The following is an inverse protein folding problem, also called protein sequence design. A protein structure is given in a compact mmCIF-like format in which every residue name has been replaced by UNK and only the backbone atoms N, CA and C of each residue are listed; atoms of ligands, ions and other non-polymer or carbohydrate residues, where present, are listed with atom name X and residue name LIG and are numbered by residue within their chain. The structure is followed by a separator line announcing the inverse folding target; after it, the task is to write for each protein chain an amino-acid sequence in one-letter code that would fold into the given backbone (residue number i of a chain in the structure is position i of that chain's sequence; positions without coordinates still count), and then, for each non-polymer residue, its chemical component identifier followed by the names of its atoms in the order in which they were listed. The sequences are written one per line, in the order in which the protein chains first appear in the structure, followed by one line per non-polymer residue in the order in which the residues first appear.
data_IF_166579123955
#
_entry.id   IF_166579123955
#
_cell.length_a   1.000
_cell.length_b   1.000
_cell.length_c   1.000
_cell.angle_alpha   90.00
_cell.angle_beta   90.00
_cell.angle_gamma   90.00
#
_symmetry.space_group_name_H-M   'P 1'
#
loop_
_entity.id
_entity.type
_entity.pdbx_description
1 polymer ?
#
# COMPACT_ATOMS: atom_id res chain seq x y z
N UNK A 1 31.60 26.08 -7.91
CA UNK A 1 33.13 24.88 -7.98
C UNK A 1 32.44 24.25 -7.67
N UNK A 2 32.06 22.97 -8.61
CA UNK A 2 31.77 21.51 -8.36
C UNK A 2 32.85 20.84 -7.73
N UNK A 3 32.88 20.55 -6.61
CA UNK A 3 34.08 19.20 -6.20
C UNK A 3 33.83 17.88 -7.03
N UNK A 4 34.84 17.51 -7.78
CA UNK A 4 34.61 15.66 -8.09
C UNK A 4 34.15 15.46 -6.86
N UNK A 5 33.52 14.42 -7.20
CA UNK A 5 33.00 13.61 -6.07
C UNK A 5 34.11 12.38 -5.92
N UNK A 6 35.61 12.51 -6.38
CA UNK A 6 36.27 11.85 -5.92
C UNK A 6 37.00 12.38 -5.18
N UNK A 7 36.62 13.91 -4.25
CA UNK A 7 37.81 14.76 -3.40
C UNK A 7 36.66 14.45 -2.10
N UNK A 8 35.17 13.50 -1.84
CA UNK A 8 34.53 13.90 -0.79
C UNK A 8 35.83 13.00 0.60
N UNK A 9 35.56 13.53 1.21
CA UNK A 9 36.91 12.83 2.68
C UNK A 9 35.92 11.42 3.14
N UNK A 10 36.83 10.40 3.23
CA UNK A 10 36.35 8.60 3.39
C UNK A 10 35.03 8.76 5.05
N UNK A 11 35.67 9.61 5.81
CA UNK A 11 34.74 10.12 6.91
C UNK A 11 33.33 10.50 6.91
N UNK A 12 33.46 11.46 5.47
CA UNK A 12 31.86 12.25 5.18
C UNK A 12 31.33 11.49 4.28
N UNK A 13 31.52 10.39 3.70
CA UNK A 13 30.64 9.54 2.59
C UNK A 13 29.95 8.80 3.25
N UNK A 14 29.55 7.92 4.61
CA UNK A 14 29.08 7.87 5.25
C UNK A 14 27.60 8.60 5.78
N UNK A 15 28.14 9.76 6.18
CA UNK A 15 27.35 10.90 5.95
C UNK A 15 26.14 11.52 5.16
N UNK A 16 27.28 11.15 3.49
CA UNK A 16 26.29 11.79 2.73
C UNK A 16 25.40 10.60 2.13
N UNK A 17 25.66 9.52 2.33
CA UNK A 17 24.92 8.31 1.80
C UNK A 17 23.67 8.57 2.75
N UNK A 18 23.80 8.69 3.92
CA UNK A 18 22.41 8.72 4.74
C UNK A 18 21.20 9.48 3.96
N UNK A 19 21.74 10.72 3.24
CA UNK A 19 21.08 11.53 2.34
C UNK A 19 20.18 10.62 1.25
N UNK A 20 21.07 9.74 0.54
CA UNK A 20 20.46 8.69 -0.94
C UNK A 20 19.78 8.13 -0.40
N UNK A 21 18.47 8.46 -1.66
CA UNK A 21 17.63 7.19 -1.85
C UNK A 21 18.45 5.89 -1.91
N UNK A 22 17.52 4.48 -1.83
CA UNK A 22 18.48 3.50 -2.07
C UNK A 22 18.83 3.72 -3.64
N UNK A 23 18.04 4.30 -4.41
CA UNK A 23 18.43 5.09 -5.65
C UNK A 23 19.32 5.63 -6.15
N UNK A 24 19.60 6.53 -5.31
CA UNK A 24 20.61 7.29 -5.67
C UNK A 24 22.06 6.53 -5.15
N UNK A 25 22.13 5.34 -4.21
CA UNK A 25 23.19 5.04 -3.91
C UNK A 25 23.28 3.26 -5.09
N UNK A 26 22.17 3.18 -5.86
CA UNK A 26 22.42 2.54 -7.07
C UNK A 26 22.75 3.24 -8.08
N UNK A 27 22.40 4.31 -8.45
CA UNK A 27 23.14 5.03 -9.46
C UNK A 27 24.68 5.42 -9.35
N UNK A 28 25.02 5.58 -8.21
CA UNK A 28 26.43 6.14 -7.57
C UNK A 28 27.36 5.03 -7.14
N UNK A 29 26.95 4.02 -7.50
CA UNK A 29 27.24 2.20 -7.47
C UNK A 29 28.24 1.96 -8.28
N UNK A 30 27.15 2.81 -9.83
CA UNK A 30 27.61 2.29 -11.71
C UNK A 30 28.70 3.31 -11.98
N UNK A 31 28.95 4.73 -10.94
CA UNK A 31 29.85 5.25 -11.42
C UNK A 31 30.67 5.44 -11.61
N UNK A 32 31.76 4.42 -10.54
CA UNK A 32 33.15 3.72 -10.87
C UNK A 32 33.41 2.78 -9.78
N UNK A 33 34.64 2.24 -9.71
CA UNK A 33 35.06 1.09 -9.05
C UNK A 33 34.94 1.50 -7.75
N UNK A 34 35.40 2.80 -6.84
CA UNK A 34 35.36 3.00 -5.87
C UNK A 34 34.48 3.29 -5.21
N UNK A 35 32.69 3.63 -5.31
CA UNK A 35 31.44 3.22 -5.28
C UNK A 35 30.94 2.31 -5.50
N UNK A 36 31.22 1.18 -6.38
CA UNK A 36 31.01 -0.13 -6.74
C UNK A 36 31.18 -1.23 -5.68
N UNK A 37 32.24 -0.43 -4.82
CA UNK A 37 33.19 -1.63 -3.75
C UNK A 37 32.28 -0.89 -2.74
N UNK A 38 31.95 0.67 -2.66
CA UNK A 38 31.62 1.34 -0.92
C UNK A 38 29.82 0.35 -0.97
N UNK A 39 29.21 0.57 -2.22
CA UNK A 39 27.80 -0.20 -1.81
C UNK A 39 27.67 -1.47 -2.02
N UNK A 40 28.50 -2.40 -2.14
CA UNK A 40 28.61 -3.70 -1.74
C UNK A 40 28.96 -4.25 -0.83
N UNK A 41 29.26 -3.52 0.37
CA UNK A 41 29.20 -3.91 2.10
C UNK A 41 27.60 -3.96 2.75
N UNK A 42 26.40 -3.70 2.00
CA UNK A 42 25.45 -4.35 2.46
C UNK A 42 24.91 -3.30 3.68
N UNK A 43 25.65 -2.46 4.54
CA UNK A 43 24.75 -1.38 5.20
C UNK A 43 23.93 -0.66 4.91
N UNK A 44 24.34 0.20 3.48
CA UNK A 44 23.65 1.05 2.80
C UNK A 44 21.94 0.22 2.87
N UNK A 45 22.05 -1.07 1.76
CA UNK A 45 20.76 -1.67 1.74
C UNK A 45 19.97 -1.95 2.53
N UNK A 46 20.70 -2.55 3.54
CA UNK A 46 19.99 -3.17 5.01
C UNK A 46 18.78 -1.97 5.79
N UNK A 47 19.15 -0.46 5.44
CA UNK A 47 18.65 0.27 6.14
C UNK A 47 17.24 0.56 5.06
N UNK A 48 17.26 0.34 3.80
CA UNK A 48 16.56 0.74 2.82
C UNK A 48 15.53 -0.64 2.62
N UNK A 49 15.63 -1.30 2.49
CA UNK A 49 14.99 -2.95 2.20
C UNK A 49 14.73 -3.89 3.95
N UNK A 50 15.24 -3.32 4.46
CA UNK A 50 14.99 -4.20 5.89
C UNK A 50 16.06 -5.40 6.08
N UNK A 51 16.72 -6.03 7.11
CA UNK A 51 16.73 -7.28 7.22
C UNK A 51 16.02 -8.84 6.19
N UNK A 52 16.84 -9.18 4.97
CA UNK A 52 16.06 -10.30 4.38
C UNK A 52 16.90 -11.86 4.29
N UNK A 53 16.59 -12.76 4.65
CA UNK A 53 17.44 -13.59 4.05
C UNK A 53 17.24 -14.64 2.96
N UNK A 54 18.34 -13.95 2.01
CA UNK A 54 17.97 -14.29 0.43
C UNK A 54 20.04 -14.02 0.38
N UNK A 55 20.09 -15.18 -1.07
CA UNK A 55 21.07 -15.29 -1.40
C UNK A 55 21.50 -14.62 -2.33
N UNK A 56 20.84 -13.46 -2.64
CA UNK A 56 21.20 -12.74 -3.96
C UNK A 56 22.10 -11.07 -3.31
N UNK A 57 22.76 -10.67 -3.50
CA UNK A 57 23.65 -9.54 -2.93
C UNK A 57 22.53 -8.48 -2.97
N UNK A 58 22.69 -7.33 -1.80
CA UNK A 58 21.89 -6.98 -1.30
C UNK A 58 21.78 -5.61 -2.85
N UNK A 59 22.51 -5.28 -3.23
CA UNK A 59 22.32 -4.68 -4.34
C UNK A 59 21.15 -4.86 -5.20
N UNK A 60 21.45 -6.34 -5.90
CA UNK A 60 20.14 -6.95 -6.62
C UNK A 60 18.75 -7.32 -5.76
N UNK A 61 19.13 -7.89 -4.24
CA UNK A 61 17.47 -7.62 -3.49
C UNK A 61 16.79 -5.83 -3.91
N UNK A 62 17.29 -5.15 -3.75
CA UNK A 62 16.93 -3.30 -3.55
C UNK A 62 16.06 -3.11 -4.77
N UNK A 63 17.23 -3.88 -6.53
CA UNK A 63 16.67 -3.84 -7.27
C UNK A 63 15.60 -4.65 -7.63
N UNK A 64 15.17 -5.72 -7.28
CA UNK A 64 13.65 -6.48 -6.91
C UNK A 64 12.90 -6.48 -5.98
N UNK A 65 12.90 -5.46 -5.00
CA UNK A 65 11.92 -4.70 -4.63
C UNK A 65 10.94 -3.58 -4.87
N UNK A 66 10.09 -3.58 -5.67
CA UNK A 66 9.35 -2.83 -6.19
C UNK A 66 7.83 -2.59 -5.54
N UNK A 67 7.64 -1.48 -5.62
CA UNK A 67 5.95 -1.39 -4.95
C UNK A 67 5.19 -1.43 -6.00
N UNK A 68 3.76 -1.68 -5.82
CA UNK A 68 3.00 -2.10 -6.89
C UNK A 68 2.40 -0.57 -7.59
N UNK A 69 2.45 -0.16 -8.92
CA UNK A 69 1.43 0.13 -9.80
C UNK A 69 0.00 0.20 -9.61
N UNK A 70 -0.84 1.42 -9.53
CA UNK A 70 -2.08 0.74 -9.92
C UNK A 70 -2.79 1.82 -10.68
N UNK A 71 -3.14 0.99 -11.84
CA UNK A 71 -3.63 1.97 -12.43
C UNK A 71 -5.81 2.12 -12.66
N UNK A 72 -6.45 3.05 -12.02
CA UNK A 72 -7.48 2.69 -12.22
C UNK A 72 -8.18 3.16 -13.83
N UNK A 73 -9.57 3.40 -14.04
CA UNK A 73 -10.01 2.60 -15.54
C UNK A 73 -9.61 4.32 -16.16
N UNK A 74 -9.29 4.32 -17.43
CA UNK A 74 -9.48 5.26 -18.27
C UNK A 74 -11.07 6.38 -18.35
N UNK A 75 -11.22 7.27 -18.51
CA UNK A 75 -12.34 8.11 -18.41
C UNK A 75 -13.12 7.40 -19.91
N UNK A 76 -12.49 7.05 -20.91
CA UNK A 76 -13.26 6.71 -22.31
C UNK A 76 -12.62 5.59 -22.20
N UNK A 77 -12.76 4.21 -21.57
CA UNK A 77 -12.54 2.74 -21.01
C UNK A 77 -13.36 1.93 -22.07
N UNK A 78 -12.76 0.87 -22.49
CA UNK A 78 -13.57 0.33 -23.70
C UNK A 78 -14.85 -0.81 -22.16
N UNK A 79 -15.59 -1.29 -22.61
CA UNK A 79 -16.37 -2.08 -21.40
C UNK A 79 -15.53 -3.68 -21.15
N UNK A 80 -14.29 -3.92 -22.15
CA UNK A 80 -13.65 -5.60 -21.49
C UNK A 80 -12.08 -4.36 -20.53
N UNK A 81 -12.12 -3.18 -20.59
CA UNK A 81 -11.24 -2.87 -19.64
C UNK A 81 -11.08 -3.11 -18.53
N UNK A 82 -9.93 -3.30 -17.56
CA UNK A 82 -9.90 -3.56 -15.89
C UNK A 82 -9.08 -2.78 -15.49
N UNK A 83 -9.82 -2.40 -14.28
CA UNK A 83 -8.53 -1.35 -13.16
C UNK A 83 -7.56 -2.64 -12.68
N UNK A 84 -6.27 -1.75 -12.48
CA UNK A 84 -5.20 -2.41 -12.10
C UNK A 84 -5.82 -3.12 -10.54
N UNK A 85 -5.50 -4.76 -10.18
CA UNK A 85 -5.79 -5.31 -9.21
C UNK A 85 -4.87 -6.00 -8.80
N UNK A 86 -5.19 -7.15 -7.47
CA UNK A 86 -4.14 -7.68 -6.98
C UNK A 86 -4.87 -8.46 -5.80
N UNK A 87 -4.78 -9.68 -5.52
CA UNK A 87 -5.22 -10.23 -3.96
C UNK A 87 -4.67 -10.70 -2.95
N UNK A 88 -4.85 -10.22 -2.33
CA UNK A 88 -4.27 -10.91 -0.82
C UNK A 88 -3.94 -12.43 -0.55
N UNK A 89 -2.37 -12.83 -0.56
CA UNK A 89 -1.96 -14.00 -0.42
C UNK A 89 -2.11 -14.49 1.17
N UNK A 90 -2.10 -15.80 1.25
CA UNK A 90 -1.95 -16.81 2.44
C UNK A 90 -0.53 -16.33 2.94
N UNK A 91 0.03 -15.77 3.85
CA UNK A 91 1.27 -16.26 4.17
C UNK A 91 1.97 -17.49 4.73
N UNK A 92 0.81 -18.10 5.07
CA UNK A 92 1.01 -19.55 5.37
C UNK A 92 0.91 -20.60 3.93
N UNK A 93 2.26 -20.90 3.41
CA UNK A 93 2.13 -22.02 2.18
C UNK A 93 1.46 -23.10 1.93
N UNK A 94 0.24 -23.57 3.35
CA UNK A 94 -0.43 -24.16 3.08
C UNK A 94 -2.28 -24.57 2.69
N UNK A 95 -2.34 -23.72 2.13
CA UNK A 95 -4.00 -23.44 1.73
C UNK A 95 -4.17 -23.61 -0.08
N UNK A 96 -5.28 -24.25 -0.41
CA UNK A 96 -5.16 -24.69 -1.71
C UNK A 96 -6.09 -23.76 -2.10
N UNK A 97 -6.41 -22.93 -1.61
CA UNK A 97 -7.47 -21.33 -1.88
C UNK A 97 -6.47 -20.42 -2.45
N UNK A 98 -7.17 -19.71 -3.95
CA UNK A 98 -6.25 -19.30 -4.98
C UNK A 98 -6.15 -17.72 -3.93
N UNK A 99 -6.74 -17.30 -2.77
CA UNK A 99 -6.67 -15.99 -2.14
C UNK A 99 -6.75 -16.52 -0.85
N UNK A 100 -6.52 -15.41 0.20
CA UNK A 100 -7.22 -14.95 1.27
C UNK A 100 -8.69 -14.66 1.42
N UNK A 101 -9.32 -14.96 2.39
CA UNK A 101 -10.00 -14.25 2.34
C UNK A 101 -10.51 -13.71 3.55
N UNK A 102 -10.27 -12.29 3.71
CA UNK A 102 -10.87 -11.44 5.45
C UNK A 102 -11.73 -11.38 5.73
N UNK A 103 -13.17 -12.29 4.91
CA UNK A 103 -14.03 -11.79 5.54
C UNK A 103 -14.14 -13.05 6.74
N UNK A 104 -13.48 -14.43 6.18
CA UNK A 104 -13.25 -15.59 7.38
C UNK A 104 -12.64 -15.35 8.27
N UNK A 105 -11.53 -14.32 8.57
CA UNK A 105 -11.37 -13.83 9.74
C UNK A 105 -12.17 -13.63 11.20
N UNK A 106 -13.74 -14.47 10.94
CA UNK A 106 -14.84 -14.85 11.82
C UNK A 106 -15.26 -13.71 12.96
N UNK A 107 -14.54 -14.07 14.22
CA UNK A 107 -14.79 -13.56 15.44
C UNK A 107 -13.25 -13.11 15.62
N UNK A 108 -12.51 -13.10 15.26
CA UNK A 108 -11.17 -12.45 15.64
C UNK A 108 -11.06 -11.25 15.33
N UNK A 109 -10.41 -10.69 16.06
CA UNK A 109 -9.38 -9.47 16.20
C UNK A 109 -8.71 -9.61 15.09
N UNK A 110 -8.50 -8.61 13.71
CA UNK A 110 -7.81 -8.47 12.78
C UNK A 110 -7.29 -6.54 12.53
N UNK A 111 -6.10 -6.90 12.00
CA UNK A 111 -5.43 -5.43 11.22
C UNK A 111 -5.15 -5.48 9.99
N UNK A 112 -5.09 -4.21 9.25
CA UNK A 112 -4.16 -4.27 7.90
C UNK A 112 -3.61 -3.07 7.73
N UNK A 113 -2.20 -2.96 7.55
CA UNK A 113 -1.46 -1.51 7.12
C UNK A 113 -1.02 -1.99 5.41
N UNK A 114 -0.96 -0.40 5.18
CA UNK A 114 -0.53 -0.04 3.67
C UNK A 114 0.60 0.89 3.82
N UNK A 115 1.27 1.17 2.69
CA UNK A 115 1.64 2.45 2.73
C UNK A 115 1.13 2.31 0.99
N UNK A 116 0.91 3.48 0.69
CA UNK A 116 0.09 4.46 -0.65
C UNK A 116 0.61 5.82 -0.80
N UNK A 117 0.67 5.38 -2.07
CA UNK A 117 1.17 6.86 -2.61
C UNK A 117 -0.10 7.29 -4.07
N UNK A 118 -1.40 8.60 -3.79
CA UNK A 118 -1.86 8.66 -5.08
C UNK A 118 -0.85 9.47 -6.23
N UNK A 119 -1.27 9.47 -7.61
CA UNK A 119 -0.89 9.74 -8.75
C UNK A 119 -2.15 10.94 -8.84
N UNK A 120 -1.25 11.85 -9.53
CA UNK A 120 -2.20 13.81 -10.04
C UNK A 120 -3.18 12.95 -11.03
N UNK A 121 -4.43 13.55 -11.13
CA UNK A 121 -5.41 13.18 -11.87
C UNK A 121 -4.56 13.62 -13.60
N UNK A 122 -5.21 13.01 -14.02
CA UNK A 122 -4.38 13.32 -15.86
C UNK A 122 -6.06 13.61 -16.63
N UNK A 123 -5.67 13.85 -18.22
CA UNK A 123 -6.60 14.02 -19.04
C UNK A 123 -7.67 12.71 -18.91
N UNK A 124 -7.03 11.54 -18.89
CA UNK A 124 -7.90 10.27 -19.02
C UNK A 124 -8.01 9.29 -17.08
N UNK A 125 -7.59 9.97 -16.40
CA UNK A 125 -7.68 9.25 -15.33
C UNK A 125 -8.09 9.91 -13.93
N UNK A 126 -8.75 9.84 -13.45
CA UNK A 126 -9.25 10.65 -12.07
C UNK A 126 -8.22 10.10 -10.97
N UNK A 127 -8.50 11.14 -10.08
CA UNK A 127 -7.43 11.18 -8.71
C UNK A 127 -8.00 10.14 -7.59
N UNK A 128 -7.32 9.77 -6.86
CA UNK A 128 -7.69 8.72 -5.61
C UNK A 128 -8.12 7.06 -6.13
N UNK A 129 -9.15 6.75 -5.33
CA UNK A 129 -10.17 5.30 -6.13
C UNK A 129 -9.80 4.50 -4.65
N UNK A 130 -10.29 3.43 -4.97
CA UNK A 130 -10.78 2.14 -4.01
C UNK A 130 -8.98 1.51 -3.53
N UNK A 131 -8.41 1.50 -2.17
CA UNK A 131 -6.99 0.80 -2.22
C UNK A 131 -7.71 -1.01 -1.75
N UNK A 132 -8.80 -0.62 -0.98
CA UNK A 132 -9.60 -1.91 -0.89
C UNK A 132 -10.48 -2.05 -0.99
N UNK A 133 -11.32 -3.16 -1.75
CA UNK A 133 -12.41 -3.38 -1.73
C UNK A 133 -12.55 -4.84 -1.29
N UNK A 134 -13.89 -5.02 -0.54
CA UNK A 134 -15.02 -6.49 -0.74
C UNK A 134 -15.88 -6.62 -1.40
N UNK A 135 -16.04 -7.94 -2.20
CA UNK A 135 -16.82 -7.99 -2.89
C UNK A 135 -17.38 -9.31 -2.94
N UNK A 136 -18.89 -9.65 -3.34
CA UNK A 136 -19.14 -10.89 -3.34
C UNK A 136 -19.01 -11.37 -4.86
N UNK A 137 -18.70 -10.49 -5.91
CA UNK A 137 -18.07 -10.67 -7.13
C UNK A 137 -16.70 -9.94 -7.69
N UNK A 138 -15.96 -10.85 -8.00
CA UNK A 138 -15.10 -9.93 -8.61
C UNK A 138 -14.70 -9.19 -9.79
N UNK A 139 -13.87 -8.40 -9.63
CA UNK A 139 -13.81 -7.50 -10.83
C UNK A 139 -13.37 -8.21 -12.14
N UNK A 140 -12.61 -8.84 -12.43
CA UNK A 140 -13.05 -10.11 -13.60
C UNK A 140 -13.94 -10.94 -13.81
N UNK A 141 -14.67 -10.89 -12.96
CA UNK A 141 -15.95 -12.05 -13.53
C UNK A 141 -16.90 -10.94 -14.22
N UNK A 142 -16.65 -9.68 -14.25
CA UNK A 142 -17.47 -8.43 -14.62
C UNK A 142 -19.04 -8.59 -14.72
N UNK A 143 -19.33 -9.98 -13.40
CA UNK A 143 -20.78 -9.57 -12.62
C UNK A 143 -20.73 -8.69 -11.77
N UNK A 144 -22.38 -7.80 -12.08
CA UNK A 144 -22.64 -6.92 -10.96
C UNK A 144 -22.40 -7.60 -9.39
N UNK A 145 -21.61 -7.23 -8.42
CA UNK A 145 -21.25 -7.51 -7.24
C UNK A 145 -22.68 -7.00 -6.71
N UNK A 146 -23.70 -7.72 -5.69
CA UNK A 146 -24.64 -7.45 -5.12
C UNK A 146 -23.91 -7.32 -3.56
N UNK A 147 -23.10 -7.67 -3.09
CA UNK A 147 -22.58 -7.27 -1.53
C UNK A 147 -21.37 -6.69 -2.09
N UNK A 148 -20.97 -5.49 -2.01
CA UNK A 148 -19.39 -4.46 -1.73
C UNK A 148 -19.49 -3.66 -0.80
N UNK A 149 -18.12 -3.22 -0.33
CA UNK A 149 -17.85 -2.07 0.72
C UNK A 149 -16.77 -1.72 0.12
N UNK A 150 -16.29 -0.77 0.46
CA UNK A 150 -15.06 0.11 0.10
C UNK A 150 -14.20 0.48 1.66
N UNK A 151 -13.38 -0.76 2.15
CA UNK A 151 -13.08 -0.47 3.25
C UNK A 151 -11.58 0.49 3.63
N UNK A 152 -10.82 0.74 2.82
CA UNK A 152 -10.27 2.04 2.44
C UNK A 152 -10.24 2.55 0.64
N UNK A 153 -10.19 3.99 1.14
CA UNK A 153 -10.34 4.65 -0.19
C UNK A 153 -10.12 6.12 0.10
N UNK A 154 -9.65 6.71 -1.39
CA UNK A 154 -9.63 8.36 -1.35
C UNK A 154 -10.29 8.56 -2.46
N UNK A 155 -11.37 9.65 -2.08
CA UNK A 155 -12.20 10.16 -3.02
C UNK A 155 -11.55 10.69 -4.00
N UNK A 156 -12.15 11.37 -5.37
CA UNK A 156 -11.54 12.49 -6.20
C UNK A 156 -11.14 14.08 -5.85
N UNK A 157 -11.91 14.31 -4.47
CA UNK A 157 -11.28 15.30 -3.59
C UNK A 157 -10.30 14.96 -2.73
N UNK A 158 -9.92 14.10 -2.62
CA UNK A 158 -8.53 13.51 -2.05
C UNK A 158 -9.35 13.46 0.20
N UNK A 159 -10.15 12.92 0.21
CA UNK A 159 -10.79 12.72 1.40
C UNK A 159 -10.26 10.99 1.19
N UNK A 160 -9.99 10.75 2.62
CA UNK A 160 -9.59 8.99 2.91
C UNK A 160 -10.68 8.76 3.63
N UNK A 161 -11.43 7.56 3.60
CA UNK A 161 -12.53 6.85 4.17
C UNK A 161 -11.55 5.73 4.21
N UNK A 162 -11.38 5.40 5.89
CA UNK A 162 -11.08 3.89 6.24
C UNK A 162 -12.22 3.37 7.01
N UNK A 163 -12.84 2.34 7.26
CA UNK A 163 -13.85 1.72 8.17
C UNK A 163 -14.36 0.44 7.57
N UNK A 164 -14.34 -0.94 9.01
CA UNK A 164 -14.57 -1.94 8.71
C UNK A 164 -16.37 -1.98 9.12
N UNK A 165 -16.56 -0.70 9.23
CA UNK A 165 -18.43 -0.50 10.25
C UNK A 165 -19.23 -0.33 9.15
N UNK A 166 -20.50 -0.56 9.77
CA UNK A 166 -21.76 0.40 8.62
C UNK A 166 -21.33 2.07 8.54
N UNK A 167 -20.96 2.78 9.32
CA UNK A 167 -20.83 3.99 8.60
C UNK A 167 -19.70 4.29 7.72
N UNK A 168 -19.21 5.28 6.76
CA UNK A 168 -18.52 5.53 6.04
C UNK A 168 -18.35 7.17 6.59
N UNK A 169 -17.60 7.60 7.05
CA UNK A 169 -17.18 8.40 7.59
C UNK A 169 -15.38 9.22 6.69
N UNK A 170 -15.05 10.62 7.01
CA UNK A 170 -13.66 10.75 6.66
C UNK A 170 -13.45 11.18 7.70
N UNK A 171 -12.30 10.23 7.17
CA UNK A 171 -11.10 9.80 8.34
C UNK A 171 -9.80 11.01 8.13
N UNK A 172 -9.62 11.46 7.18
CA UNK A 172 -8.65 12.59 6.67
C UNK A 172 -8.78 12.90 5.12
N UNK A 173 -8.41 14.52 5.59
CA UNK A 173 -8.66 15.00 4.04
C UNK A 173 -7.18 16.07 3.50
N UNK A 174 -7.51 16.31 1.94
CA UNK A 174 -6.70 17.24 1.58
C UNK A 174 -5.48 16.44 1.21
N UNK A 175 -5.71 15.00 0.59
CA UNK A 175 -4.75 14.10 0.61
C UNK A 175 -3.85 14.59 -0.83
N UNK A 176 -2.32 14.47 -0.69
CA UNK A 176 -1.84 15.03 -1.77
C UNK A 176 -1.26 14.10 -2.76
N UNK A 177 -1.07 14.75 -4.33
CA UNK A 177 -0.45 13.15 -5.07
C UNK A 177 1.06 13.23 -4.80
N UNK A 178 1.38 12.11 -5.41
CA UNK A 178 3.47 12.22 -5.04
C UNK A 178 3.62 12.23 -3.68
N UNK A 179 2.87 11.61 -2.37
CA UNK A 179 3.39 11.70 -0.80
C UNK A 179 3.04 10.49 -0.47
N UNK A 180 3.75 10.09 -0.12
CA UNK A 180 3.69 8.32 0.84
C UNK A 180 2.83 8.70 1.74
N UNK A 181 2.28 8.15 2.30
CA UNK A 181 0.90 7.93 3.57
C UNK A 181 0.82 6.47 3.69
N UNK A 182 1.24 6.12 5.31
CA UNK A 182 1.09 4.82 5.74
C UNK A 182 -0.21 5.00 6.97
N UNK A 183 -1.46 3.66 6.33
CA UNK A 183 -2.37 3.77 6.78
C UNK A 183 -2.46 2.59 7.58
N UNK A 184 -3.35 2.28 8.72
CA UNK A 184 -3.42 1.22 9.26
C UNK A 184 -4.78 1.72 9.73
N UNK A 185 -5.29 0.32 10.24
CA UNK A 185 -6.63 0.04 10.55
C UNK A 185 -6.79 -1.27 11.17
N UNK A 186 -6.95 -1.01 12.69
CA UNK A 186 -7.10 -2.13 13.34
C UNK A 186 -8.42 -2.46 14.28
N UNK A 187 -9.08 -3.08 14.12
CA UNK A 187 -10.23 -3.99 14.62
C UNK A 187 -10.31 -4.94 15.88
N UNK A 188 -10.51 -4.58 16.99
CA UNK A 188 -11.19 -5.54 18.51
C UNK A 188 -12.18 -5.80 18.00
N UNK A 189 -11.99 -7.09 18.28
CA UNK A 189 -13.70 -8.02 18.15
C UNK A 189 -14.32 -8.15 19.78
N UNK A 190 -13.76 -8.26 20.70
CA UNK A 190 -14.42 -8.20 22.01
C UNK A 190 -15.27 -6.61 22.62
N UNK A 191 -14.28 -5.55 22.50
CA UNK A 191 -14.88 -4.05 22.80
C UNK A 191 -16.04 -3.46 21.21
N UNK A 192 -15.42 -4.54 20.03
CA UNK A 192 -16.05 -4.07 18.88
C UNK A 192 -15.23 -2.80 18.34
N UNK A 193 -14.21 -2.58 18.92
CA UNK A 193 -13.72 -1.32 18.54
C UNK A 193 -12.50 -1.02 17.41
N UNK A 194 -13.11 -0.19 16.63
CA UNK A 194 -11.71 0.17 15.43
C UNK A 194 -10.65 1.36 15.61
N UNK A 195 -10.04 1.25 15.23
CA UNK A 195 -8.83 2.50 15.46
C UNK A 195 -8.34 2.71 14.06
N UNK A 196 -8.07 4.02 13.52
CA UNK A 196 -7.65 3.82 12.59
C UNK A 196 -6.11 5.12 12.37
N UNK A 197 -5.39 4.30 11.48
CA UNK A 197 -3.79 5.57 11.74
C UNK A 197 -3.40 5.96 10.32
N UNK A 198 -3.23 6.76 10.45
CA UNK A 198 -2.39 8.02 9.28
C UNK A 198 -0.75 8.35 9.35
N UNK A 199 0.35 8.04 9.14
CA UNK A 199 1.75 8.22 9.31
C UNK A 199 2.34 8.09 11.11
N UNK A 200 1.97 6.74 11.24
CA UNK A 200 1.56 6.24 12.78
C UNK A 200 0.82 7.20 13.46
N UNK A 201 0.27 7.75 13.33
CA UNK A 201 -0.73 8.87 14.51
C UNK A 201 -2.30 7.93 14.36
N UNK A 202 -2.97 8.03 15.44
CA UNK A 202 -4.50 7.70 15.47
C UNK A 202 -5.21 8.60 14.95
N UNK A 203 -6.08 8.42 14.14
CA UNK A 203 -6.86 9.71 13.92
C UNK A 203 -8.66 9.59 13.64
N UNK A 204 -8.58 8.09 14.83
CA UNK A 204 -10.13 8.01 14.55
C UNK A 204 -10.01 6.61 15.70
N UNK A 205 -10.69 6.54 16.39
CA UNK A 205 -11.07 5.64 17.17
C UNK A 205 -12.83 5.44 17.39
N UNK A 206 -13.43 4.34 16.98
CA UNK A 206 -14.93 4.38 17.25
C UNK A 206 -15.05 2.90 17.26
N UNK A 207 -16.43 2.84 18.09
CA UNK A 207 -16.67 1.93 18.96
C UNK A 207 -17.95 1.07 17.49
N UNK A 208 -18.14 -0.02 17.34
CA UNK A 208 -19.18 -0.74 16.64
C UNK A 208 -19.22 -2.03 16.05
N UNK A 209 -20.48 -2.53 15.67
CA UNK A 209 -20.14 -3.81 15.18
C UNK A 209 -19.45 -3.75 13.56
N UNK A 210 -19.09 -4.92 13.08
CA UNK A 210 -18.86 -5.00 11.55
C UNK A 210 -19.69 -4.65 10.87
N UNK A 211 -19.92 -4.19 9.51
CA UNK A 211 -20.74 -4.34 8.26
C UNK A 211 -21.28 -5.27 9.14
N UNK A 212 -22.89 -5.74 8.84
CA UNK A 212 -23.90 -6.57 8.55
C UNK A 212 -23.51 -7.44 7.85
N UNK A 213 -23.34 -7.10 6.23
CA UNK A 213 -22.87 -8.19 5.34
C UNK A 213 -21.62 -8.76 5.24
N UNK A 214 -20.73 -8.52 5.80
CA UNK A 214 -18.95 -8.80 6.27
C UNK A 214 -19.17 -10.56 5.64
N UNK A 215 -19.48 -11.73 6.12
CA UNK A 215 -19.65 -12.78 5.61
C UNK A 215 -19.73 -12.54 3.97
N UNK A 216 -20.55 -12.26 3.88
CA UNK A 216 -21.01 -12.31 2.11
C UNK A 216 -19.53 -11.32 1.05
N UNK A 217 -18.79 -10.36 2.11
CA UNK A 217 -18.25 -9.76 0.97
C UNK A 217 -16.70 -11.03 1.06
N UNK A 218 -16.50 -11.96 0.20
CA UNK A 218 -15.47 -12.61 -0.14
C UNK A 218 -14.30 -12.51 -0.75
N UNK A 219 -14.41 -11.53 -1.39
CA UNK A 219 -13.55 -11.27 -2.58
C UNK A 219 -12.67 -10.29 -1.79
N UNK A 220 -11.68 -10.43 -1.26
CA UNK A 220 -11.01 -8.99 -0.92
C UNK A 220 -9.82 -8.60 -2.23
N UNK A 221 -9.83 -7.14 -2.88
CA UNK A 221 -8.97 -7.13 -3.94
C UNK A 221 -8.68 -5.48 -3.73
N UNK A 222 -7.09 -5.75 -3.50
CA UNK A 222 -5.97 -4.46 -3.88
C UNK A 222 -6.56 -3.65 -4.96
N UNK A 223 -6.53 -2.61 -5.06
CA UNK A 223 -6.69 -1.43 -5.93
C UNK A 223 -8.05 -1.03 -7.02
N UNK A 224 -9.08 -2.13 -5.88
CA UNK A 224 -10.30 -1.79 -6.69
C UNK A 224 -11.39 -1.90 -6.23
N UNK A 225 -12.70 -1.33 -6.36
CA UNK A 225 -13.84 -1.86 -5.59
C UNK A 225 -15.41 -1.35 -6.40
N UNK A 226 -16.23 -1.87 -6.05
CA UNK A 226 -17.57 -1.25 -6.71
C UNK A 226 -18.06 -0.73 -5.52
N UNK A 227 -18.58 0.68 -6.16
CA UNK A 227 -19.68 1.83 -5.77
C UNK A 227 -20.85 2.07 -5.78
N UNK A 228 -21.85 2.16 -5.36
CA UNK A 228 -23.26 2.70 -5.48
C UNK A 228 -23.36 4.10 -4.68
N UNK A 229 -22.97 4.29 -3.77
CA UNK A 229 -23.12 5.60 -3.05
C UNK A 229 -23.26 7.02 -4.43
N UNK A 230 -24.66 7.67 -4.59
CA UNK A 230 -24.22 8.52 -5.34
C UNK A 230 -23.41 9.92 -4.24
N UNK A 231 -23.30 10.07 -2.92
CA UNK A 231 -23.11 10.88 -2.04
C UNK A 231 -21.02 10.93 -2.16
N UNK A 232 -20.78 9.91 -2.57
CA UNK A 232 -19.34 9.73 -2.74
C UNK A 232 -18.65 10.28 -3.78
N UNK A 233 -17.75 10.85 -3.86
CA UNK A 233 -16.97 11.41 -4.80
C UNK A 233 -16.24 10.26 -5.77
N UNK A 234 -16.54 9.39 -6.58
CA UNK A 234 -15.80 8.61 -6.41
C UNK A 234 -16.75 7.91 -8.05
N UNK A 235 -15.80 7.91 -9.17
CA UNK A 235 -15.12 9.62 -9.06
C UNK A 235 -15.37 10.61 -9.31
N UNK A 236 -16.61 10.43 -9.68
CA UNK A 236 -17.47 11.82 -9.89
C UNK A 236 -19.13 11.83 -9.05
N UNK A 237 -20.14 12.48 -8.57
CA UNK A 237 -20.97 12.92 -8.02
C UNK A 237 -22.00 11.52 -9.26
N UNK A 238 -22.78 10.90 -8.51
CA UNK A 238 -23.68 9.78 -8.63
C UNK A 238 -23.08 8.86 -9.90
N UNK A 239 -21.62 8.45 -9.57
CA UNK A 239 -21.35 6.96 -10.31
C UNK A 239 -21.34 6.03 -9.28
N UNK A 240 -21.74 5.18 -10.49
CA UNK A 240 -22.48 3.80 -9.86
C UNK A 240 -21.25 2.56 -10.62
N UNK A 241 -20.44 2.11 -9.97
CA UNK A 241 -19.77 0.75 -11.01
C UNK A 241 -18.30 0.91 -9.92
N UNK A 242 -17.52 0.35 -10.76
CA UNK A 242 -16.29 -0.42 -10.39
C UNK A 242 -14.75 1.40 -9.99
N UNK A 243 -14.50 1.21 -9.35
CA UNK A 243 -13.80 2.34 -9.21
C UNK A 243 -12.41 1.62 -8.59
N UNK A 244 -11.12 1.88 -9.95
CA UNK A 244 -9.82 1.27 -9.37
C UNK A 244 -9.37 2.73 -8.66
N UNK A 245 -7.92 2.12 -8.13
CA UNK A 245 -7.00 2.98 -7.28
C UNK A 245 -5.91 3.47 -8.55
N UNK A 246 -5.61 4.62 -8.75
CA UNK A 246 -4.77 5.68 -9.68
C UNK A 246 -3.61 5.80 -8.40
N UNK A 247 -2.81 5.31 -8.39
CA UNK A 247 -1.77 5.20 -7.03
C UNK A 247 -0.25 4.06 -7.50
N UNK A 248 0.50 4.27 -6.35
CA UNK A 248 1.26 2.96 -5.95
C UNK A 248 0.96 2.74 -4.43
N UNK A 249 0.82 1.35 -3.88
CA UNK A 249 1.26 0.73 -2.98
C UNK A 249 2.04 0.34 -2.57
N UNK A 250 2.83 0.01 -1.47
CA UNK A 250 3.92 -1.00 -1.14
C UNK A 250 3.51 -1.40 0.41
N UNK A 251 4.28 -2.92 0.41
CA UNK A 251 3.71 -3.31 1.52
C UNK A 251 2.63 -3.51 2.26
N UNK A 252 1.36 -3.69 1.50
CA UNK A 252 -0.09 -4.15 2.11
C UNK A 252 0.08 -5.35 2.74
N UNK A 253 -0.35 -5.28 4.01
CA UNK A 253 -0.76 -6.51 5.20
C UNK A 253 -1.57 -6.13 5.78
N UNK A 254 -2.15 -8.02 6.03
CA UNK A 254 -2.96 -8.30 6.77
C UNK A 254 -2.55 -8.98 8.22
N UNK A 255 -2.70 -8.84 9.44
CA UNK A 255 -2.58 -9.25 10.64
C UNK A 255 -3.78 -9.81 11.59
N UNK A 256 -3.38 -10.68 12.54
CA UNK A 256 -4.23 -11.45 13.00
C UNK A 256 -4.40 -11.13 14.57
N UNK A 257 -4.38 -9.82 14.45
CA UNK A 257 -4.86 -9.33 16.13
C UNK A 257 -4.83 -7.73 15.86
N UNK A 258 -4.93 -7.15 16.79
CA UNK A 258 -5.31 -5.81 16.80
C UNK A 258 -3.80 -4.93 17.13
N UNK A 259 -3.10 -3.90 16.40
CA UNK A 259 -1.62 -3.71 16.25
C UNK A 259 -2.15 -2.26 17.49
N UNK A 260 -0.88 -1.91 18.34
CA UNK A 260 -0.81 -1.06 19.39
C UNK A 260 -0.26 -0.24 18.36
N UNK A 261 -0.63 1.18 19.26
CA UNK A 261 0.27 2.37 18.48
C UNK A 261 1.74 2.23 18.78
N UNK A 262 2.64 1.51 18.96
CA UNK A 262 3.81 0.80 19.37
C UNK A 262 4.34 0.50 17.81
N UNK A 263 3.32 -0.70 17.16
CA UNK A 263 3.30 -1.32 16.25
C UNK A 263 3.49 -0.69 14.92
N UNK A 264 2.03 0.32 15.16
CA UNK A 264 1.79 1.32 13.88
C UNK A 264 2.74 2.02 13.81
N UNK A 265 3.54 3.39 15.23
CA UNK A 265 5.16 3.47 14.82
C UNK A 265 5.62 2.68 14.08
N UNK A 266 6.42 1.29 14.27
CA UNK A 266 7.55 0.97 13.48
C UNK A 266 6.91 0.57 12.37
N UNK A 267 5.77 0.11 11.85
CA UNK A 267 5.46 -0.06 10.58
C UNK A 267 5.07 1.32 9.82
N UNK A 268 4.97 2.52 10.20
CA UNK A 268 4.95 3.80 10.01
C UNK A 268 6.54 4.67 9.59
N UNK A 269 7.57 3.55 9.66
CA UNK A 269 8.95 4.21 9.35
C UNK A 269 9.38 2.96 8.67
N UNK A 270 8.58 2.07 8.19
CA UNK A 270 9.14 0.92 7.65
C UNK A 270 9.57 -0.29 8.37
N UNK A 271 9.46 -0.54 9.44
CA UNK A 271 10.11 -1.35 10.15
C UNK A 271 8.94 -2.50 10.00
N UNK A 272 9.70 -3.77 10.42
CA UNK A 272 8.67 -5.21 10.60
C UNK A 272 8.45 -5.40 12.24
N UNK A 273 7.53 -6.02 12.60
CA UNK A 273 6.97 -6.16 13.87
C UNK A 273 6.70 -7.59 14.02
N UNK A 274 6.88 -8.78 15.05
CA UNK A 274 6.74 -9.86 15.06
C UNK A 274 6.26 -9.96 16.60
N UNK A 275 5.37 -9.00 17.49
CA UNK A 275 4.32 -9.09 18.06
C UNK A 275 3.03 -9.78 17.69
N UNK A 276 2.53 -9.58 16.34
CA UNK A 276 1.69 -10.06 15.93
C UNK A 276 1.62 -10.71 14.74
N UNK A 277 0.75 -12.10 14.68
CA UNK A 277 1.06 -12.73 13.65
C UNK A 277 0.32 -12.31 12.32
N UNK A 278 1.78 -12.47 10.73
CA UNK A 278 0.84 -11.64 9.65
C UNK A 278 -0.12 -12.99 8.99
N UNK A 279 -0.89 -12.52 8.35
CA UNK A 279 -1.88 -13.78 8.13
C UNK A 279 -2.08 -13.44 6.64
N UNK A 280 -1.99 -12.00 6.07
CA UNK A 280 -1.30 -12.19 4.32
C UNK A 280 -0.74 -11.15 3.86
N UNK A 281 -0.95 -10.89 2.93
CA UNK A 281 -0.07 -9.85 1.95
C UNK A 281 -0.52 -9.64 0.38
N UNK A 282 -0.70 -8.83 0.03
CA UNK A 282 -0.68 -8.33 -1.20
C UNK A 282 0.87 -8.52 -1.85
N UNK A 283 0.86 -9.63 -2.99
CA UNK A 283 1.77 -9.91 -3.55
C UNK A 283 1.66 -9.44 -5.50
N UNK A 284 2.74 -9.05 -5.62
CA UNK A 284 2.75 -8.69 -7.55
C UNK A 284 2.39 -10.11 -8.33
N UNK A 285 1.58 -9.92 -8.98
CA UNK A 285 1.21 -11.49 -9.66
C UNK A 285 2.18 -11.12 -10.84
N UNK A 286 2.31 -10.43 -11.57
CA UNK A 286 3.17 -9.96 -12.80
C UNK A 286 4.22 -8.65 -12.67
N UNK A 287 5.43 -8.70 -13.44
CA UNK A 287 6.13 -7.06 -13.30
C UNK A 287 5.50 -6.56 -13.71
N UNK A 288 4.60 -6.10 -14.73
CA UNK A 288 3.61 -5.03 -15.34
C UNK A 288 2.87 -4.19 -14.12
N UNK A 289 2.50 -4.85 -12.92
CA UNK A 289 2.16 -3.86 -11.89
C UNK A 289 3.37 -3.08 -11.10
N UNK A 290 5.17 -3.56 -11.52
CA UNK A 290 5.77 -2.79 -10.88
C UNK A 290 6.38 -1.74 -11.03
N UNK A 291 6.15 -0.73 -10.11
CA UNK A 291 6.38 0.35 -10.41
C UNK A 291 8.32 0.53 -9.94
N UNK A 292 8.91 1.52 -10.44
CA UNK A 292 10.67 2.40 -10.08
C UNK A 292 10.09 3.18 -9.56
N UNK A 293 10.09 3.70 -8.40
CA UNK A 293 9.79 4.14 -7.49
C UNK A 293 10.74 4.93 -6.11
N UNK A 294 10.85 5.74 -5.55
CA UNK A 294 11.13 5.88 -3.98
C UNK A 294 10.39 5.44 -3.47
N UNK A 295 11.20 4.40 -2.23
CA UNK A 295 9.85 4.11 -1.39
C UNK A 295 10.14 4.80 -0.20
N UNK A 296 8.85 4.07 0.30
CA UNK A 296 8.41 5.05 1.66
C UNK A 296 9.23 5.20 2.89
N UNK A 297 10.07 4.12 2.70
CA UNK A 297 11.49 4.13 3.81
C UNK A 297 12.63 5.25 3.59
N UNK A 298 12.22 5.97 2.29
CA UNK A 298 13.45 7.03 1.54
C UNK A 298 13.00 7.87 1.84
N UNK A 299 11.88 8.35 2.38
CA UNK A 299 11.25 9.84 2.72
C UNK A 299 9.38 9.45 1.98
N UNK A 300 9.33 11.02 2.38
CA UNK A 300 7.83 11.18 2.28
C UNK A 300 7.55 11.85 0.69
N UNK A 301 8.41 11.76 0.08
CA UNK A 301 8.02 12.16 -1.14
C UNK A 301 8.03 11.17 -2.07
N UNK A 302 7.20 10.59 -2.89
CA UNK A 302 6.98 9.51 -4.31
C UNK A 302 7.90 10.20 -5.41
N UNK A 303 8.65 9.69 -6.07
CA UNK A 303 8.99 10.14 -7.32
C UNK A 303 9.49 8.83 -8.33
N UNK A 304 8.65 8.47 -9.29
CA UNK A 304 9.02 7.44 -10.36
C UNK A 304 10.80 7.71 -10.98
N UNK A 305 11.60 6.95 -10.91
CA UNK A 305 12.41 6.51 -10.87
C UNK A 305 12.37 6.67 -12.78
N UNK A 306 13.19 7.29 -13.52
CA UNK A 306 13.41 7.05 -14.39
C UNK A 306 14.18 6.20 -15.31
#
# INVERSE_FOLDING_TARGET
MAMPLENVPLDIVPHVCKFLTGFDGFHLSHVNTYWSSYFSDGSFWRERIGEQQSRWSWKKQYVKTRSMLFQGLKVNHRPDDFDSFVYLADDTFRTSRPHFMLAHMGITSFSFDVWFSLLPATKDRHFGGIILGLQSSSRESQQWPHYHQQFAMVSSKGELYCSVLSGKQVVANHLKANRWYHLALSYENNNKQQNVYLNGKEISSVVGPRHHEWYHLRLAQVGTGCVTSDSLHCPYPGHVGWYGFHGVVDAFRVWKGKLSQDDVNVLAIGGEISTIPLSASAKPQQDTFLAKCTRPVEGTTMQFVK
#
